data_IF_754948044451
#
_entry.id   IF_754948044451
#
_cell.length_a   1.000
_cell.length_b   1.000
_cell.length_c   1.000
_cell.angle_alpha   90.00
_cell.angle_beta   90.00
_cell.angle_gamma   90.00
#
_symmetry.space_group_name_H-M   'P 1'
#
loop_
_entity.id
_entity.type
_entity.pdbx_description
1 polymer ?
#
# COMPACT_ATOMS: atom_id res chain seq x y z
N UNK A 1 -9.75 -8.41 -7.38
CA UNK A 1 -10.14 -7.02 -7.77
C UNK A 1 -10.89 -6.56 -9.15
N UNK A 2 -11.87 -7.36 -9.54
CA UNK A 2 -12.56 -7.69 -10.58
C UNK A 2 -13.67 -5.90 -10.16
N UNK A 3 -14.17 -5.46 -11.32
CA UNK A 3 -14.75 -4.04 -11.05
C UNK A 3 -14.29 -3.08 -10.00
N UNK A 4 -13.33 -3.00 -10.10
CA UNK A 4 -12.43 -1.55 -9.36
C UNK A 4 -12.28 -0.65 -10.55
N UNK A 5 -12.14 0.49 -10.39
CA UNK A 5 -11.90 1.41 -11.56
C UNK A 5 -10.15 1.46 -11.04
N UNK A 6 -9.49 1.75 -11.67
CA UNK A 6 -7.71 1.95 -11.94
C UNK A 6 -7.35 2.83 -13.50
N UNK A 7 -6.12 3.06 -12.39
CA UNK A 7 -5.02 4.05 -13.46
C UNK A 7 -4.09 3.34 -13.78
N UNK A 8 -3.28 3.83 -14.82
CA UNK A 8 -1.69 3.92 -14.87
C UNK A 8 -1.44 5.13 -14.11
N UNK A 9 0.23 4.47 -13.80
CA UNK A 9 0.61 5.68 -12.37
C UNK A 9 1.97 5.59 -12.45
N UNK A 10 2.97 6.69 -13.17
CA UNK A 10 4.18 6.96 -13.49
C UNK A 10 4.82 6.96 -12.02
N UNK A 11 5.49 6.24 -11.62
CA UNK A 11 6.78 6.50 -10.45
C UNK A 11 8.09 6.86 -10.62
N UNK A 12 8.49 7.29 -9.98
CA UNK A 12 10.11 7.96 -10.18
C UNK A 12 10.85 6.57 -9.40
N UNK A 13 11.75 6.25 -9.67
CA UNK A 13 12.42 4.75 -9.10
C UNK A 13 13.32 5.32 -8.08
N UNK A 14 14.01 7.20 -8.44
CA UNK A 14 14.83 7.51 -7.66
C UNK A 14 16.65 6.79 -7.64
N UNK A 15 16.74 6.03 -8.96
CA UNK A 15 18.09 5.45 -9.01
C UNK A 15 19.06 6.62 -9.19
N UNK A 16 20.15 6.56 -7.88
CA UNK A 16 21.21 7.88 -7.97
C UNK A 16 21.73 7.99 -9.09
N UNK A 17 21.71 8.00 -10.09
CA UNK A 17 22.13 8.06 -11.59
C UNK A 17 21.41 8.53 -12.79
N UNK A 18 19.92 8.49 -12.44
CA UNK A 18 19.55 8.35 -13.91
C UNK A 18 17.83 7.93 -12.77
N UNK A 19 16.90 9.29 -13.09
CA UNK A 19 15.54 8.67 -12.68
C UNK A 19 15.09 7.78 -13.97
N UNK A 20 14.47 6.94 -13.17
CA UNK A 20 13.48 6.15 -14.21
C UNK A 20 12.35 6.06 -13.53
N UNK A 21 11.43 6.34 -14.48
CA UNK A 21 10.16 6.65 -14.30
C UNK A 21 9.65 5.06 -14.81
N UNK A 22 8.92 4.49 -14.10
CA UNK A 22 8.56 2.90 -13.96
C UNK A 22 6.80 3.85 -14.14
N UNK A 23 6.17 2.49 -14.86
CA UNK A 23 4.59 3.00 -14.93
C UNK A 23 4.21 1.37 -14.00
N UNK A 24 3.66 1.70 -12.83
CA UNK A 24 2.24 0.71 -12.61
C UNK A 24 1.09 0.66 -13.28
N UNK A 25 0.90 -0.72 -13.61
CA UNK A 25 -0.79 -0.70 -14.09
C UNK A 25 -1.31 -1.41 -13.66
N UNK A 26 -2.96 -0.43 -13.76
CA UNK A 26 -4.35 -0.78 -12.97
C UNK A 26 -4.37 -0.94 -11.63
N UNK A 27 -3.03 -0.20 -10.96
CA UNK A 27 -4.00 0.99 -9.74
C UNK A 27 -4.93 1.22 -9.52
N UNK A 28 -5.21 0.78 -8.17
CA UNK A 28 -7.17 0.96 -7.94
C UNK A 28 -6.77 2.38 -7.55
N UNK A 29 -8.16 3.07 -8.41
CA UNK A 29 -8.40 4.61 -8.17
C UNK A 29 -8.39 5.12 -6.54
N UNK A 30 -9.13 4.56 -5.43
CA UNK A 30 -9.19 4.45 -4.49
C UNK A 30 -8.24 4.72 -3.67
N UNK A 31 -7.22 3.99 -3.73
CA UNK A 31 -5.56 3.93 -3.97
C UNK A 31 -5.04 5.45 -4.06
N UNK A 32 -5.19 5.49 -4.95
CA UNK A 32 -4.40 7.09 -5.60
C UNK A 32 -5.77 8.09 -4.51
N UNK A 33 -6.45 7.69 -4.79
CA UNK A 33 -7.33 9.12 -4.19
C UNK A 33 -6.72 8.86 -2.40
N UNK A 34 -7.14 8.34 -1.92
CA UNK A 34 -6.71 8.30 -0.40
C UNK A 34 -5.24 8.53 -0.07
N UNK A 35 -4.41 8.17 -0.80
CA UNK A 35 -3.08 8.44 -0.72
C UNK A 35 -2.99 9.75 -0.85
N UNK A 36 -3.46 10.87 -2.33
CA UNK A 36 -3.30 11.79 -3.11
C UNK A 36 -3.57 12.51 -1.33
N UNK A 37 -5.09 11.99 -1.10
CA UNK A 37 -5.92 13.36 0.05
C UNK A 37 -5.11 12.96 2.15
N UNK A 38 -4.51 12.10 1.72
CA UNK A 38 -3.46 11.71 2.88
C UNK A 38 -2.13 12.69 3.17
N UNK A 39 -1.39 12.78 1.69
CA UNK A 39 -0.34 13.98 1.47
C UNK A 39 -1.15 15.42 1.44
N UNK A 40 -2.39 16.04 1.01
CA UNK A 40 -3.17 17.11 1.06
C UNK A 40 -3.53 17.59 2.67
N UNK A 41 -3.50 16.20 3.39
CA UNK A 41 -3.99 16.65 4.80
C UNK A 41 -2.44 16.86 5.79
N UNK A 42 -1.61 16.75 5.09
CA UNK A 42 -0.09 16.95 5.79
C UNK A 42 0.44 15.55 6.60
N UNK A 43 -0.38 14.09 5.87
CA UNK A 43 -0.22 13.42 7.14
C UNK A 43 0.88 12.64 7.02
N UNK A 44 2.18 12.78 6.46
CA UNK A 44 3.55 12.68 7.07
C UNK A 44 3.90 13.31 8.52
N UNK A 45 3.44 14.00 8.69
CA UNK A 45 3.18 14.52 10.09
C UNK A 45 2.52 14.64 11.24
N UNK A 46 1.16 13.31 11.09
CA UNK A 46 0.63 13.15 12.02
C UNK A 46 1.08 11.97 12.76
N UNK A 47 1.31 11.94 13.47
CA UNK A 47 2.09 10.97 14.89
C UNK A 47 1.25 9.22 14.64
N UNK A 48 1.65 8.28 14.17
CA UNK A 48 0.80 6.86 14.50
C UNK A 48 0.10 6.85 13.66
N UNK A 49 0.53 7.20 12.22
CA UNK A 49 0.07 7.52 10.65
C UNK A 49 0.03 5.66 10.71
N UNK A 50 -1.03 5.24 9.95
CA UNK A 50 -1.48 3.66 9.89
C UNK A 50 -1.78 2.74 11.41
N UNK A 51 -1.02 3.61 12.20
CA UNK A 51 -1.00 2.67 13.65
C UNK A 51 -2.47 3.47 14.24
N UNK A 52 -2.82 4.34 14.50
CA UNK A 52 -3.47 4.58 15.33
C UNK A 52 -4.45 4.20 13.98
N UNK A 53 -6.34 4.19 14.11
CA UNK A 53 -7.50 3.89 14.14
C UNK A 53 -8.41 5.34 14.13
N UNK A 54 -8.64 5.32 13.05
CA UNK A 54 -9.84 6.46 12.86
C UNK A 54 -11.38 6.00 13.35
N UNK A 55 -11.99 7.32 13.61
CA UNK A 55 -13.09 7.13 14.34
C UNK A 55 -14.28 5.97 13.97
N UNK A 56 -14.16 4.75 14.75
CA UNK A 56 -15.31 3.78 14.31
C UNK A 56 -16.36 4.30 13.65
N UNK A 57 -17.13 5.38 14.15
CA UNK A 57 -18.64 6.16 13.51
C UNK A 57 -17.89 6.49 12.43
N UNK A 58 -16.97 6.72 12.15
CA UNK A 58 -16.90 7.33 10.47
C UNK A 58 -16.59 6.38 9.60
N UNK A 59 -16.03 5.54 10.27
CA UNK A 59 -15.32 4.22 9.23
C UNK A 59 -16.04 2.59 8.85
N UNK A 60 -17.04 2.76 9.56
CA UNK A 60 -17.60 1.02 9.98
C UNK A 60 -18.44 1.61 8.90
N UNK A 61 -19.20 2.08 7.93
CA UNK A 61 -20.26 1.72 6.90
C UNK A 61 -19.64 3.12 5.35
N UNK A 62 -19.93 2.14 4.33
CA UNK A 62 -19.75 2.75 3.08
C UNK A 62 -18.78 2.40 2.04
N UNK A 63 -17.95 2.19 2.86
CA UNK A 63 -16.68 2.10 2.12
C UNK A 63 -16.62 0.69 0.85
N UNK A 64 -17.48 0.17 0.37
CA UNK A 64 -17.20 -0.44 -1.09
C UNK A 64 -17.69 0.19 -1.99
N UNK A 65 -18.92 0.60 -2.40
CA UNK A 65 -19.09 2.13 -3.51
C UNK A 65 -17.46 3.04 -3.80
N UNK A 66 -17.25 3.31 -2.61
CA UNK A 66 -15.80 4.33 -2.44
C UNK A 66 -14.77 3.21 -2.94
N UNK A 67 -14.17 2.18 -2.35
CA UNK A 67 -13.42 0.74 -2.56
C UNK A 67 -13.62 0.63 -4.36
N UNK A 68 -14.82 0.67 -4.84
CA UNK A 68 -15.05 -0.03 -6.47
C UNK A 68 -14.55 1.54 -7.19
N UNK A 69 -14.77 2.72 -6.42
CA UNK A 69 -14.70 4.18 -7.56
C UNK A 69 -15.56 3.90 -8.18
N UNK A 70 -16.55 3.97 -7.62
CA UNK A 70 -18.14 4.44 -7.55
C UNK A 70 -18.38 6.17 -6.74
N UNK A 71 -17.95 6.17 -5.45
CA UNK A 71 -18.25 7.36 -4.80
C UNK A 71 -16.43 8.01 -4.40
N UNK A 72 -16.23 8.98 -4.11
CA UNK A 72 -15.55 9.55 -3.41
C UNK A 72 -14.96 9.24 -1.72
N UNK A 73 -13.80 9.55 -1.61
CA UNK A 73 -13.81 9.77 0.01
C UNK A 73 -14.75 10.40 0.81
N UNK A 74 -15.47 10.41 1.63
CA UNK A 74 -16.06 11.48 2.32
C UNK A 74 -14.96 12.90 2.95
N UNK A 75 -15.56 14.02 2.49
CA UNK A 75 -14.83 15.08 2.40
C UNK A 75 -14.24 15.06 4.06
N UNK A 76 -14.80 14.92 4.99
CA UNK A 76 -14.54 14.81 6.80
C UNK A 76 -13.85 13.85 7.30
N UNK A 77 -13.29 13.22 6.45
CA UNK A 77 -12.14 11.80 6.41
C UNK A 77 -10.67 12.53 7.20
N UNK A 78 -10.29 12.18 8.11
CA UNK A 78 -9.14 12.78 8.87
C UNK A 78 -8.02 11.71 7.97
N UNK A 79 -6.56 11.47 8.38
CA UNK A 79 -5.85 10.44 7.93
C UNK A 79 -5.96 9.51 9.00
N UNK A 80 -6.05 9.24 9.72
CA UNK A 80 -6.42 8.11 10.26
C UNK A 80 -8.14 7.27 9.79
N UNK A 81 -8.56 7.86 9.69
CA UNK A 81 -9.99 7.38 8.70
C UNK A 81 -9.39 6.65 7.65
N UNK A 82 -8.65 7.66 6.68
CA UNK A 82 -8.45 7.19 5.12
C UNK A 82 -7.50 6.00 5.69
N UNK A 83 -6.44 6.13 6.43
CA UNK A 83 -5.31 5.17 6.61
C UNK A 83 -6.29 3.64 6.99
N UNK A 84 -7.40 3.71 8.13
CA UNK A 84 -8.45 2.30 8.66
C UNK A 84 -8.98 2.23 7.17
N UNK A 85 -9.47 2.48 5.93
CA UNK A 85 -9.93 2.40 4.67
C UNK A 85 -8.97 2.11 3.91
N UNK A 86 -7.64 2.31 3.96
CA UNK A 86 -6.76 1.74 2.94
C UNK A 86 -6.70 0.12 3.77
N UNK A 87 -6.48 0.27 4.90
CA UNK A 87 -6.23 -1.19 5.76
C UNK A 87 -7.47 -2.08 5.81
N UNK A 88 -8.42 -1.81 5.57
CA UNK A 88 -9.81 -2.39 5.15
C UNK A 88 -10.36 -3.37 3.70
N UNK A 89 -9.90 -2.02 2.89
CA UNK A 89 -9.38 -2.30 1.09
C UNK A 89 -8.69 -3.40 0.90
N UNK A 90 -7.50 -3.77 1.59
CA UNK A 90 -6.90 -4.92 1.35
C UNK A 90 -7.55 -6.21 2.29
N UNK A 91 -7.81 -5.98 3.44
CA UNK A 91 -8.52 -6.73 4.28
C UNK A 91 -9.74 -7.55 3.70
N UNK A 92 -10.63 -6.84 3.21
CA UNK A 92 -12.23 -7.20 2.82
C UNK A 92 -11.74 -7.41 1.30
N UNK A 93 -10.73 -8.04 0.22
CA UNK A 93 -10.41 -8.70 -0.34
C UNK A 93 -11.64 -10.19 -0.46
N UNK A 94 -12.12 -10.15 -0.86
CA UNK A 94 -12.57 -11.57 -1.85
C UNK A 94 -11.03 -13.15 -1.61
N UNK A 95 -10.17 -12.66 -1.90
CA UNK A 95 -8.73 -13.21 -2.00
C UNK A 95 -7.73 -12.07 -1.17
N UNK A 96 -7.11 -12.73 -0.60
CA UNK A 96 -6.36 -11.91 0.24
C UNK A 96 -5.16 -11.08 -0.59
N UNK A 97 -4.21 -10.30 -0.52
CA UNK A 97 -3.30 -9.88 -1.51
C UNK A 97 -2.39 -11.06 -1.99
N UNK A 98 -1.73 -11.64 -1.01
CA UNK A 98 -0.78 -12.69 -1.83
C UNK A 98 -1.15 -13.71 -1.40
N UNK A 99 -2.52 -14.50 -1.15
CA UNK A 99 -3.34 -15.62 -1.84
C UNK A 99 -3.38 -16.48 -0.55
N UNK A 100 -2.96 -17.82 -1.45
CA UNK A 100 -2.25 -19.24 -0.77
C UNK A 100 -0.53 -19.01 -0.12
N UNK A 101 0.18 -17.64 -0.98
CA UNK A 101 1.71 -17.83 -0.92
C UNK A 101 2.59 -16.94 0.28
N UNK A 102 1.22 -16.56 1.64
CA UNK A 102 1.66 -15.62 2.85
C UNK A 102 2.96 -16.66 3.39
N UNK A 103 2.35 -18.12 3.59
CA UNK A 103 3.57 -19.14 4.36
C UNK A 103 4.82 -19.09 3.76
N UNK A 104 4.68 -19.07 2.23
CA UNK A 104 5.99 -19.41 1.57
C UNK A 104 6.82 -17.72 1.61
N UNK A 105 5.98 -16.70 1.20
CA UNK A 105 6.78 -15.36 1.96
C UNK A 105 7.77 -15.53 2.82
N UNK A 106 6.62 -15.78 4.14
CA UNK A 106 7.50 -15.80 5.19
C UNK A 106 8.70 -16.70 5.65
N UNK A 107 8.20 -17.94 5.23
CA UNK A 107 9.95 -18.97 5.02
C UNK A 107 10.84 -18.38 4.47
N UNK A 108 10.96 -17.68 3.08
CA UNK A 108 11.66 -17.12 2.41
C UNK A 108 12.45 -15.69 3.66
N UNK A 109 11.87 -15.21 4.00
CA UNK A 109 11.91 -14.10 4.27
C UNK A 109 13.26 -14.39 5.77
N UNK A 110 12.20 -15.29 6.26
CA UNK A 110 13.23 -16.17 7.43
C UNK A 110 14.84 -16.47 6.57
N UNK A 111 14.42 -17.39 5.37
CA UNK A 111 15.78 -18.11 4.75
C UNK A 111 16.74 -16.87 4.16
N UNK A 112 16.41 -16.00 4.15
CA UNK A 112 16.97 -15.04 3.47
C UNK A 112 17.53 -13.94 4.00
N UNK A 113 17.74 -13.74 5.19
CA UNK A 113 17.47 -12.31 6.29
C UNK A 113 18.98 -11.86 5.89
N UNK A 114 20.01 -12.16 4.97
CA UNK A 114 21.26 -11.67 5.03
C UNK A 114 21.22 -10.73 3.82
N UNK A 115 22.39 -9.95 3.50
CA UNK A 115 22.62 -8.97 2.46
C UNK A 115 22.90 -9.80 1.70
N UNK A 116 23.75 -10.95 1.25
CA UNK A 116 24.33 -11.64 0.46
C UNK A 116 23.56 -12.78 0.17
N UNK A 117 22.02 -12.55 0.19
CA UNK A 117 20.83 -13.18 -0.33
C UNK A 117 19.66 -12.15 -0.67
N UNK A 118 19.93 -10.89 -0.85
CA UNK A 118 19.56 -10.06 -1.87
C UNK A 118 18.79 -10.23 -3.27
N UNK A 119 19.42 -10.92 -3.86
CA UNK A 119 19.57 -11.31 -5.74
C UNK A 119 18.57 -12.71 -5.71
N UNK A 120 18.70 -13.79 -4.31
CA UNK A 120 17.72 -14.94 -4.29
C UNK A 120 16.55 -14.38 -3.47
N UNK A 121 16.10 -13.56 -2.79
CA UNK A 121 14.89 -12.76 -2.46
C UNK A 121 14.22 -12.17 -3.66
N UNK A 122 14.98 -11.28 -4.69
CA UNK A 122 14.75 -10.45 -5.92
C UNK A 122 13.91 -11.20 -6.52
N UNK A 123 14.55 -12.43 -6.94
CA UNK A 123 14.32 -13.82 -8.00
C UNK A 123 12.93 -14.23 -7.14
N UNK A 124 12.96 -14.82 -6.06
CA UNK A 124 11.79 -15.07 -5.84
C UNK A 124 10.89 -14.59 -5.31
N UNK A 125 10.84 -13.29 -5.32
CA UNK A 125 9.49 -12.17 -5.08
C UNK A 125 9.12 -11.78 -6.65
N UNK A 126 9.74 -11.84 -7.95
CA UNK A 126 9.25 -11.82 -9.24
C UNK A 126 8.62 -13.24 -9.36
N UNK A 127 9.31 -14.16 -9.13
CA UNK A 127 8.09 -15.51 -9.26
C UNK A 127 6.79 -15.70 -8.73
N UNK A 128 6.94 -14.59 -7.39
CA UNK A 128 5.57 -14.37 -6.73
C UNK A 128 4.73 -13.43 -7.29
N UNK A 129 5.16 -12.57 -7.93
CA UNK A 129 4.81 -11.49 -8.53
C UNK A 129 3.77 -11.76 -9.76
N UNK A 130 4.87 -12.45 -10.59
CA UNK A 130 4.28 -13.32 -11.98
C UNK A 130 2.90 -14.15 -12.18
N UNK A 131 2.15 -14.44 -11.11
CA UNK A 131 1.32 -14.86 -10.63
C UNK A 131 0.08 -14.36 -10.72
N UNK A 132 0.19 -13.10 -9.69
CA UNK A 132 -0.92 -12.39 -9.35
C UNK A 132 -0.92 -11.44 -10.53
N UNK A 133 -2.52 -11.17 -10.70
CA UNK A 133 -3.52 -10.37 -11.99
C UNK A 133 -2.11 -8.99 -12.05
N UNK A 134 -2.40 -8.00 -12.79
CA UNK A 134 -1.73 -6.70 -13.02
C UNK A 134 -2.49 -5.83 -12.14
N UNK A 135 -3.69 -5.91 -11.81
CA UNK A 135 -4.32 -5.12 -10.79
C UNK A 135 -3.21 -5.20 -9.05
N UNK A 136 -3.82 -6.75 -9.01
CA UNK A 136 -2.43 -6.94 -7.44
C UNK A 136 -1.18 -6.42 -7.26
N UNK A 137 -0.62 -6.63 -8.39
CA UNK A 137 0.53 -5.84 -8.69
C UNK A 137 0.37 -4.47 -8.55
N UNK A 138 -0.48 -4.12 -9.15
CA UNK A 138 -0.09 -2.07 -9.48
C UNK A 138 -0.72 -2.04 -7.95
N UNK A 139 -1.34 -2.17 -6.87
CA UNK A 139 -2.15 -1.94 -5.69
C UNK A 139 -1.21 -2.55 -4.82
N UNK A 140 -0.27 -3.23 -4.97
CA UNK A 140 0.99 -3.60 -4.11
C UNK A 140 2.04 -2.72 -4.56
N UNK A 141 2.64 -2.35 -5.76
CA UNK A 141 3.72 -1.68 -5.94
C UNK A 141 3.31 -0.39 -5.55
N UNK A 142 1.89 0.45 -6.13
CA UNK A 142 1.29 1.41 -5.09
C UNK A 142 1.54 2.04 -3.61
N UNK A 143 1.05 0.67 -3.28
CA UNK A 143 1.32 0.73 -1.37
C UNK A 143 2.55 0.71 -1.11
N UNK A 144 3.60 -0.01 -1.62
CA UNK A 144 5.16 -0.53 -0.71
C UNK A 144 5.28 0.81 -1.16
N UNK A 145 5.37 1.87 -2.47
CA UNK A 145 6.16 3.20 -2.65
C UNK A 145 5.92 3.87 -1.63
N UNK A 146 4.45 4.15 -1.53
CA UNK A 146 3.74 5.33 -0.57
C UNK A 146 4.30 4.62 1.00
N UNK A 147 4.33 3.75 1.53
CA UNK A 147 4.84 3.34 2.48
C UNK A 147 6.12 3.53 2.77
N UNK A 148 6.86 3.46 1.63
CA UNK A 148 8.51 3.63 1.84
C UNK A 148 8.66 5.32 2.07
N UNK A 149 7.95 6.01 1.02
CA UNK A 149 7.80 7.51 1.47
C UNK A 149 7.39 8.09 2.75
N UNK A 150 6.14 6.90 3.41
CA UNK A 150 5.97 7.50 4.82
C UNK A 150 7.08 7.23 5.77
N UNK A 151 7.82 5.99 5.42
CA UNK A 151 8.71 5.01 6.59
C UNK A 151 10.20 6.21 6.09
N UNK A 152 10.73 7.07 5.53
CA UNK A 152 11.16 8.35 5.47
C UNK A 152 11.49 9.64 6.43
N UNK A 153 9.93 9.71 6.72
CA UNK A 153 10.08 10.94 7.61
C UNK A 153 9.57 10.29 9.20
N UNK A 154 9.64 9.18 9.30
CA UNK A 154 9.55 8.29 10.85
C UNK A 154 10.03 9.04 11.90
N UNK A 155 11.09 10.27 11.75
CA UNK A 155 11.29 11.12 12.96
C UNK A 155 10.34 11.75 13.31
N UNK A 156 9.48 11.90 12.74
CA UNK A 156 8.07 13.03 12.97
C UNK A 156 6.85 12.14 13.75
N UNK A 157 6.62 11.38 12.78
CA UNK A 157 5.33 10.22 13.18
C UNK A 157 5.51 9.07 14.12
N UNK A 158 6.99 8.74 14.15
CA UNK A 158 7.47 7.47 14.60
C UNK A 158 7.07 6.28 14.19
N UNK A 159 6.50 6.29 13.09
CA UNK A 159 6.16 4.78 11.99
C UNK A 159 7.63 4.65 10.98
N UNK A 160 8.19 3.55 11.65
CA UNK A 160 9.11 3.27 10.77
C UNK A 160 8.96 2.10 9.51
N UNK A 161 9.76 1.36 9.01
CA UNK A 161 9.72 0.33 8.38
C UNK A 161 9.18 -1.00 9.50
N UNK A 162 9.64 -1.22 10.35
CA UNK A 162 9.22 -2.21 11.18
C UNK A 162 7.88 -2.10 11.42
N UNK A 163 7.92 -0.60 11.96
CA UNK A 163 6.37 -0.20 12.83
C UNK A 163 5.25 -0.35 11.48
N UNK A 164 5.57 0.09 10.39
CA UNK A 164 4.88 0.02 9.59
C UNK A 164 4.17 -1.72 8.90
N UNK A 165 5.10 -2.65 9.42
CA UNK A 165 5.05 -3.86 9.06
C UNK A 165 3.94 -4.70 9.85
N UNK A 166 3.56 -4.07 10.91
CA UNK A 166 3.28 -4.33 11.89
C UNK A 166 1.63 -4.29 11.87
N UNK A 167 0.98 -3.48 11.46
CA UNK A 167 -0.36 -2.80 10.92
C UNK A 167 -1.20 -3.07 10.06
#
# INVERSE_FOLDING_TARGET
>A
MENVSAYNVDVDTGDSKTSSIVTLREVPSFLIEAFSRIWCLDGCKIEGIFRKEGAAARTKEGSLPVFFGAEPIPKNFLVHDICSWIKRFFRDLKQPLFRDRESQLLKFADTYSSIEDRGNLFVMIMVLLERMSTCHIGALGYLMRCLQEISEEASVHHMTIENLATV
#
